data_IF_840949926768
#
_entry.id   IF_840949926768
#
_cell.length_a   1.000
_cell.length_b   1.000
_cell.length_c   1.000
_cell.angle_alpha   90.00
_cell.angle_beta   90.00
_cell.angle_gamma   90.00
#
_symmetry.space_group_name_H-M   'P 1'
#
loop_
_entity.id
_entity.type
_entity.pdbx_description
1 polymer ?
#
# COMPACT_ATOMS: atom_id res chain seq x y z
N UNK A 1 9.59 -6.68 -3.84
CA UNK A 1 10.37 -5.72 -2.80
C UNK A 1 9.54 -6.21 -1.49
N UNK A 2 10.62 -5.89 -0.65
CA UNK A 2 10.44 -6.27 0.66
C UNK A 2 9.99 -5.11 1.11
N UNK A 3 8.53 -5.16 2.15
CA UNK A 3 8.47 -4.02 2.58
C UNK A 3 8.99 -2.72 2.90
N UNK A 4 10.37 -2.89 3.38
CA UNK A 4 11.04 -1.49 3.93
C UNK A 4 11.53 -0.67 2.73
N UNK A 5 11.33 -1.70 1.39
CA UNK A 5 12.15 -0.87 0.25
C UNK A 5 11.00 -0.13 -0.42
N UNK A 6 9.74 -0.82 0.29
CA UNK A 6 8.18 0.23 -0.66
C UNK A 6 8.71 1.39 0.19
N UNK A 7 8.19 1.53 1.37
CA UNK A 7 8.53 2.36 2.66
C UNK A 7 9.27 3.21 1.95
N UNK A 8 10.67 3.24 1.62
CA UNK A 8 11.69 4.03 1.51
C UNK A 8 11.30 4.93 0.02
N UNK A 9 10.88 3.91 -1.10
CA UNK A 9 10.88 4.32 -2.36
C UNK A 9 9.56 5.12 -2.97
N UNK A 10 8.39 4.97 -1.89
CA UNK A 10 6.83 5.77 -2.19
C UNK A 10 6.58 6.61 -0.50
N UNK A 11 7.18 6.95 -0.16
CA UNK A 11 7.11 7.61 0.81
C UNK A 11 6.15 9.03 0.90
N UNK A 12 4.78 9.11 1.49
CA UNK A 12 3.57 9.44 1.55
C UNK A 12 2.83 9.82 0.22
N UNK A 13 2.88 8.38 0.16
CA UNK A 13 2.13 8.02 -1.36
C UNK A 13 1.17 6.86 -1.18
N UNK A 14 -0.18 6.25 -1.49
CA UNK A 14 -0.62 5.07 -1.49
C UNK A 14 0.03 4.48 -2.41
N UNK A 15 0.14 3.30 -1.87
CA UNK A 15 0.55 1.71 -2.41
C UNK A 15 -0.13 0.61 -3.22
N UNK A 16 -0.87 0.62 -4.05
CA UNK A 16 -1.17 -0.80 -4.39
C UNK A 16 -0.09 -2.02 -4.49
N UNK A 17 -0.42 -3.14 -4.05
CA UNK A 17 0.26 -4.19 -4.24
C UNK A 17 0.04 -5.44 -3.71
N UNK A 18 0.29 -6.35 -5.24
CA UNK A 18 0.20 -7.69 -5.11
C UNK A 18 1.04 -8.21 -4.06
N UNK A 19 0.11 -8.94 -3.03
CA UNK A 19 1.09 -9.50 -1.68
C UNK A 19 1.63 -10.85 -2.08
N UNK A 20 2.50 -11.13 -1.97
CA UNK A 20 3.40 -12.32 -2.45
C UNK A 20 3.77 -12.71 -1.08
N UNK A 21 3.81 -12.51 0.14
CA UNK A 21 3.81 -12.73 1.33
C UNK A 21 3.45 -11.90 2.55
N UNK A 22 2.89 -12.21 3.46
CA UNK A 22 2.31 -11.72 4.49
C UNK A 22 2.47 -12.54 6.31
N UNK A 23 2.59 -11.51 7.08
CA UNK A 23 2.82 -12.14 8.25
C UNK A 23 1.39 -12.39 8.91
N UNK A 24 1.65 -13.07 10.45
CA UNK A 24 0.50 -13.51 11.14
C UNK A 24 -0.23 -12.72 11.50
N UNK A 25 -0.55 -11.27 11.07
CA UNK A 25 -0.98 -10.13 11.26
C UNK A 25 -1.55 -9.34 10.19
N UNK A 26 -1.55 -10.43 8.71
CA UNK A 26 -1.39 -9.99 7.48
C UNK A 26 -1.33 -8.66 7.04
N UNK A 27 -0.04 -8.24 7.61
CA UNK A 27 0.74 -7.01 7.06
C UNK A 27 1.51 -8.00 6.36
N UNK A 28 1.65 -6.93 4.65
CA UNK A 28 2.63 -7.30 3.59
C UNK A 28 4.48 -7.32 4.30
N UNK A 29 4.70 -8.37 4.02
CA UNK A 29 6.08 -8.63 4.22
C UNK A 29 7.11 -8.58 2.75
N UNK A 30 6.58 -8.89 2.11
CA UNK A 30 6.99 -8.99 0.45
C UNK A 30 5.60 -9.17 -0.22
N UNK A 31 5.92 -7.99 -0.98
CA UNK A 31 4.70 -7.66 -2.62
C UNK A 31 5.67 -7.43 -4.02
N UNK A 32 4.75 -6.92 -5.31
CA UNK A 32 4.71 -6.33 -6.17
C UNK A 32 3.66 -4.85 -6.40
N UNK A 33 4.75 -3.99 -6.18
CA UNK A 33 4.10 -2.70 -6.31
C UNK A 33 3.62 -2.59 -7.83
N UNK A 34 2.02 -2.85 -7.89
CA UNK A 34 1.39 -2.64 -9.22
C UNK A 34 1.25 -1.15 -9.38
N UNK A 35 1.00 -0.01 -8.71
CA UNK A 35 0.86 1.70 -8.67
C UNK A 35 1.17 2.13 -7.30
N UNK A 36 1.00 3.23 -7.69
CA UNK A 36 1.37 4.18 -6.83
C UNK A 36 0.96 5.60 -7.21
N UNK A 37 0.17 6.39 -6.01
CA UNK A 37 -0.22 7.74 -6.07
C UNK A 37 -0.33 8.12 -4.84
N UNK A 38 -0.15 10.04 -4.68
CA UNK A 38 -0.78 10.41 -3.32
C UNK A 38 -2.59 10.81 -3.27
N UNK A 39 -3.17 10.50 -4.86
CA UNK A 39 -4.23 10.33 -4.49
C UNK A 39 -4.77 8.65 -4.43
N UNK A 40 -5.30 8.49 -3.32
CA UNK A 40 -6.03 7.48 -2.95
C UNK A 40 -7.37 6.84 -4.07
N UNK A 41 -7.91 7.28 -4.16
CA UNK A 41 -8.30 6.85 -5.32
C UNK A 41 -8.92 7.07 -6.97
N UNK A 42 -7.12 7.48 -7.26
CA UNK A 42 -6.63 6.75 -8.61
C UNK A 42 -5.78 5.57 -8.39
N UNK A 43 -5.32 5.51 -7.22
CA UNK A 43 -4.91 3.56 -6.92
C UNK A 43 -6.22 2.90 -6.73
N UNK A 44 -7.90 3.20 -5.88
CA UNK A 44 -8.80 2.34 -6.47
C UNK A 44 -9.58 1.95 -7.66
N UNK A 45 -8.97 3.01 -8.38
CA UNK A 45 -9.26 3.23 -9.81
C UNK A 45 -8.92 2.54 -10.67
N UNK A 46 -7.19 2.31 -9.94
CA UNK A 46 -6.49 1.30 -10.92
C UNK A 46 -6.97 -0.36 -10.09
N UNK A 47 -7.03 0.21 -9.12
CA UNK A 47 -7.40 -1.71 -8.71
C UNK A 47 -8.22 -2.21 -9.18
N UNK A 48 -9.75 -1.31 -9.74
CA UNK A 48 -10.72 -1.61 -10.52
C UNK A 48 -10.40 -2.55 -11.65
N UNK A 49 -9.44 -2.01 -12.55
CA UNK A 49 -8.76 -1.84 -13.51
C UNK A 49 -7.98 -3.36 -13.31
N UNK A 50 -7.20 -3.55 -12.64
CA UNK A 50 -6.21 -4.34 -12.62
C UNK A 50 -6.63 -5.78 -11.47
N UNK A 51 -7.50 -5.79 -10.64
CA UNK A 51 -8.23 -6.82 -10.47
C UNK A 51 -7.47 -7.80 -9.71
N UNK A 52 -6.23 -7.82 -9.25
CA UNK A 52 -5.35 -8.67 -8.39
C UNK A 52 -5.78 -9.77 -7.55
N UNK A 53 -5.24 -10.39 -7.33
CA UNK A 53 -6.54 -11.65 -6.53
C UNK A 53 -5.80 -11.76 -5.09
N UNK A 54 -4.68 -11.05 -4.62
CA UNK A 54 -4.20 -10.73 -3.28
C UNK A 54 -3.66 -9.48 -3.10
N UNK A 55 -4.17 -8.33 -2.83
CA UNK A 55 -3.70 -7.12 -2.54
C UNK A 55 -3.49 -6.71 -1.21
N UNK A 56 -2.63 -5.21 -0.92
CA UNK A 56 -2.64 -4.31 0.07
C UNK A 56 -3.06 -2.93 -0.73
N UNK A 57 -3.67 -1.95 -0.10
CA UNK A 57 -3.46 -1.22 -0.29
C UNK A 57 -2.93 0.18 0.85
N UNK A 58 -2.09 0.30 1.49
CA UNK A 58 -1.22 0.82 2.09
C UNK A 58 -0.57 2.55 2.05
N UNK A 59 -0.79 3.14 3.02
CA UNK A 59 -0.17 4.64 2.75
C UNK A 59 1.19 4.41 3.20
N UNK A 60 2.15 4.93 2.87
CA UNK A 60 3.12 4.71 3.13
C UNK A 60 3.98 6.46 3.45
N UNK A 61 3.00 6.79 3.90
CA UNK A 61 3.66 8.20 4.59
C UNK A 61 3.50 8.07 6.22
N UNK A 62 4.38 8.96 6.70
CA UNK A 62 4.45 9.54 8.54
C UNK A 62 2.78 9.93 8.46
N UNK A 63 2.06 8.80 9.73
CA UNK A 63 0.70 9.47 10.16
C UNK A 63 1.08 10.48 11.50
N UNK A 64 0.68 11.65 11.34
CA UNK A 64 1.35 12.24 12.66
C UNK A 64 0.46 11.75 13.79
N UNK A 65 1.65 11.69 14.77
CA UNK A 65 1.17 11.29 16.25
C UNK A 65 -0.65 11.77 16.91
N UNK A 66 -0.64 13.15 17.13
CA UNK A 66 -2.01 13.30 17.20
C UNK A 66 -2.99 13.43 16.38
N UNK A 67 -2.91 12.76 15.49
CA UNK A 67 -3.72 13.08 13.75
C UNK A 67 -4.80 11.48 14.91
N UNK A 68 -6.01 11.60 14.70
CA UNK A 68 -7.19 10.47 15.00
C UNK A 68 -7.97 10.11 13.25
N UNK A 69 -7.45 9.40 12.51
CA UNK A 69 -8.63 9.29 11.78
C UNK A 69 -9.03 7.66 10.87
N UNK A 70 -10.93 8.39 11.60
CA UNK A 70 -11.97 7.43 11.26
C UNK A 70 -11.90 7.42 9.53
N UNK A 71 -12.52 6.34 9.45
CA UNK A 71 -12.00 5.48 7.73
C UNK A 71 -13.62 5.22 7.83
#
# INVERSE_FOLDING_TARGET
MKWEQIKEKFDGEWVLIECIEVDDSFQVVEGEVLYHDPDKDKVYRKLLELRPKRYAIEYVGEIPKDLAVML
#
